data_IF_535043943693
#
_entry.id   IF_535043943693
#
_cell.length_a   1.000
_cell.length_b   1.000
_cell.length_c   1.000
_cell.angle_alpha   90.00
_cell.angle_beta   90.00
_cell.angle_gamma   90.00
#
_symmetry.space_group_name_H-M   'P 1'
#
loop_
_entity.id
_entity.type
_entity.pdbx_description
1 polymer ?
#
# COMPACT_ATOMS: atom_id res chain seq x y z
N UNK A 1 -9.24 -4.06 -7.99
CA UNK A 1 -7.91 -4.61 -7.29
C UNK A 1 -7.88 -3.53 -7.11
N UNK A 2 -7.18 -3.11 -5.33
CA UNK A 2 -6.12 -1.86 -4.99
C UNK A 2 -4.53 -2.35 -5.49
N UNK A 3 -4.08 -0.82 -5.79
CA UNK A 3 -3.05 -0.80 -6.31
C UNK A 3 -1.70 -0.09 -5.55
N UNK A 4 -0.91 -0.71 -4.78
CA UNK A 4 0.29 0.30 -4.37
C UNK A 4 1.14 0.46 -5.01
N UNK A 5 1.86 1.43 -5.75
CA UNK A 5 2.99 1.70 -6.49
C UNK A 5 4.13 2.52 -6.65
N UNK A 6 4.91 2.65 -6.61
CA UNK A 6 5.97 3.61 -6.82
C UNK A 6 6.10 3.87 -8.38
N UNK A 7 5.79 5.16 -8.63
CA UNK A 7 6.40 5.41 -10.27
C UNK A 7 7.47 6.38 -10.27
N UNK A 8 8.71 5.84 -10.73
CA UNK A 8 9.84 6.17 -10.47
C UNK A 8 10.13 7.81 -11.64
N UNK A 9 9.30 7.56 -12.28
CA UNK A 9 9.22 8.58 -13.67
C UNK A 9 8.96 9.82 -12.67
N UNK A 10 7.20 9.92 -12.57
CA UNK A 10 6.71 10.45 -11.41
C UNK A 10 7.05 10.89 -10.01
N UNK A 11 8.26 10.33 -9.41
CA UNK A 11 8.80 10.40 -8.09
C UNK A 11 7.57 10.72 -7.35
N UNK A 12 6.61 9.69 -7.32
CA UNK A 12 5.51 9.37 -6.72
C UNK A 12 4.92 8.25 -6.40
N UNK A 13 4.50 8.04 -5.05
CA UNK A 13 3.59 6.84 -4.53
C UNK A 13 2.43 6.86 -4.35
N UNK A 14 1.70 5.98 -4.80
CA UNK A 14 0.65 5.70 -5.56
C UNK A 14 -0.08 4.61 -4.65
N UNK A 15 -1.34 4.80 -4.32
CA UNK A 15 -2.47 3.97 -3.41
C UNK A 15 -4.05 4.53 -4.48
N UNK A 16 -3.96 3.61 -5.82
CA UNK A 16 -5.13 3.22 -6.94
C UNK A 16 -6.11 2.67 -6.41
N UNK A 17 -7.11 2.71 -6.37
CA UNK A 17 -8.42 3.00 -5.38
C UNK A 17 -9.38 2.53 -6.43
N UNK A 18 -9.41 2.66 -7.81
CA UNK A 18 -10.13 3.12 -9.28
C UNK A 18 -11.01 1.96 -8.60
N UNK A 19 -10.49 0.46 -8.87
CA UNK A 19 -10.66 -0.51 -8.22
C UNK A 19 -11.40 -1.48 -7.27
N UNK A 20 -10.68 -0.65 -6.10
CA UNK A 20 -11.27 -1.20 -4.58
C UNK A 20 -12.58 -1.71 -4.45
N UNK A 21 -13.48 -0.88 -5.05
CA UNK A 21 -15.06 -1.48 -4.77
C UNK A 21 -15.52 -1.63 -5.76
N UNK A 22 -16.54 -2.70 -5.75
CA UNK A 22 -17.65 -2.68 -7.56
C UNK A 22 -19.33 -2.21 -6.41
N UNK A 23 -18.96 -1.61 -5.72
CA UNK A 23 -20.08 -0.85 -4.54
C UNK A 23 -21.43 -1.92 -4.52
N UNK A 24 -21.05 -2.89 -4.63
CA UNK A 24 -22.36 -3.74 -4.92
C UNK A 24 -22.94 -4.61 -3.44
N UNK A 25 -22.13 -4.12 -2.27
CA UNK A 25 -22.44 -4.66 -1.18
C UNK A 25 -24.07 -4.00 -0.71
N UNK A 26 -24.14 -4.17 0.32
CA UNK A 26 -25.87 -4.02 0.77
C UNK A 26 -25.42 -2.69 1.59
N UNK A 27 -24.48 -2.46 2.21
CA UNK A 27 -23.83 -1.05 3.41
C UNK A 27 -24.26 0.07 2.04
N UNK A 28 -23.70 -0.21 0.65
CA UNK A 28 -23.31 0.82 -0.08
C UNK A 28 -25.07 1.26 -0.69
N UNK A 29 -25.41 -0.14 -1.12
CA UNK A 29 -26.81 -0.10 -2.47
C UNK A 29 -27.66 0.47 -1.10
N UNK A 30 -28.32 0.09 -0.14
CA UNK A 30 -29.09 0.15 0.34
C UNK A 30 -29.26 1.80 1.40
N UNK A 31 -27.88 2.24 1.29
CA UNK A 31 -27.88 3.42 1.73
C UNK A 31 -27.51 4.78 1.06
N UNK A 32 -27.88 4.22 -0.41
CA UNK A 32 -27.20 4.79 -1.67
C UNK A 32 -26.20 6.10 -1.62
N UNK A 33 -25.31 4.75 -1.51
CA UNK A 33 -23.91 5.77 -0.96
C UNK A 33 -22.71 5.29 -2.01
N UNK A 34 -21.40 5.63 -1.93
CA UNK A 34 -20.55 5.33 -3.04
C UNK A 34 -19.75 5.44 -2.36
N UNK A 35 -18.43 4.70 -2.03
CA UNK A 35 -17.16 4.63 -1.43
C UNK A 35 -16.08 5.86 -2.26
N UNK A 36 -15.32 6.48 -2.20
CA UNK A 36 -14.03 7.51 -2.61
C UNK A 36 -13.25 6.56 -3.34
N UNK A 37 -13.31 6.54 -4.41
CA UNK A 37 -12.70 5.38 -5.59
C UNK A 37 -11.39 6.40 -6.13
N UNK A 38 -10.97 7.70 -6.12
CA UNK A 38 -9.90 8.28 -6.29
C UNK A 38 -8.06 8.16 -5.84
N UNK A 39 -7.88 7.76 -6.78
CA UNK A 39 -6.37 7.37 -6.42
C UNK A 39 -5.59 8.56 -5.59
N UNK A 40 -5.30 8.02 -3.85
CA UNK A 40 -4.18 8.73 -2.78
C UNK A 40 -2.70 8.69 -3.84
N UNK A 41 -1.91 9.98 -3.49
CA UNK A 41 -0.60 9.71 -3.68
C UNK A 41 0.30 10.92 -3.15
N UNK A 42 1.60 10.71 -2.75
CA UNK A 42 2.02 11.79 -2.35
C UNK A 42 3.58 11.22 -2.83
N UNK A 43 4.32 12.71 -2.85
CA UNK A 43 5.96 12.78 -3.96
C UNK A 43 6.69 12.04 -2.58
N UNK A 44 7.97 11.19 -3.40
CA UNK A 44 8.56 10.08 -2.98
C UNK A 44 10.22 9.91 -3.79
N UNK A 45 11.34 10.52 -3.28
CA UNK A 45 12.23 10.94 -3.92
C UNK A 45 13.43 9.48 -3.32
N UNK A 46 13.99 8.40 -4.22
CA UNK A 46 15.21 7.96 -4.09
C UNK A 46 16.49 8.35 -4.12
N UNK A 47 17.54 8.21 -3.30
CA UNK A 47 18.64 9.08 -3.39
C UNK A 47 19.37 8.18 -4.07
N UNK A 48 20.49 9.00 -4.65
CA UNK A 48 21.29 8.40 -5.04
C UNK A 48 22.94 8.55 -3.68
N UNK A 49 23.36 6.94 -3.53
CA UNK A 49 23.97 7.01 -2.64
C UNK A 49 25.46 6.57 -2.94
N UNK A 50 26.51 7.95 -2.82
CA UNK A 50 27.94 7.31 -3.23
C UNK A 50 28.43 6.79 -2.19
N UNK A 51 29.32 5.90 -2.63
CA UNK A 51 30.30 4.78 -1.71
C UNK A 51 31.55 5.21 -2.16
N UNK A 52 32.30 5.41 -1.19
CA UNK A 52 34.02 5.39 -1.35
C UNK A 52 34.50 7.13 -1.44
N UNK A 53 34.80 7.51 -0.36
CA UNK A 53 35.72 8.95 -0.82
C UNK A 53 37.31 8.57 0.00
N UNK A 54 37.97 7.79 -1.03
CA UNK A 54 39.53 7.86 -0.51
C UNK A 54 39.80 8.83 -1.76
N UNK A 55 41.32 9.79 -1.50
CA UNK A 55 41.85 10.59 -2.13
C UNK A 55 41.92 10.41 -3.59
N UNK A 56 41.89 9.13 -4.02
CA UNK A 56 41.73 8.80 -5.47
C UNK A 56 41.09 7.74 -6.05
N UNK A 57 40.18 7.66 -5.73
CA UNK A 57 38.90 6.45 -6.20
C UNK A 57 37.68 7.41 -7.30
N UNK A 58 37.19 6.31 -8.05
CA UNK A 58 36.02 6.75 -8.56
C UNK A 58 34.88 6.38 -8.17
N UNK A 59 34.42 7.52 -7.69
CA UNK A 59 32.89 7.26 -6.62
C UNK A 59 31.66 6.57 -7.41
N UNK A 60 31.49 5.24 -6.78
CA UNK A 60 30.59 4.75 -7.11
C UNK A 60 29.41 5.24 -6.66
N UNK A 61 28.35 5.45 -7.34
CA UNK A 61 27.09 5.61 -7.08
C UNK A 61 26.03 5.02 -7.37
N UNK A 62 25.19 4.18 -6.09
CA UNK A 62 23.98 3.57 -6.54
C UNK A 62 23.04 3.86 -5.82
N UNK A 63 21.73 3.52 -6.64
CA UNK A 63 20.12 3.82 -6.31
C UNK A 63 19.67 3.54 -5.24
N UNK A 64 19.51 4.24 -4.12
CA UNK A 64 18.80 3.50 -2.68
C UNK A 64 17.32 2.40 -2.94
N UNK A 65 17.79 1.75 -2.35
CA UNK A 65 16.47 1.02 -2.37
C UNK A 65 15.42 0.94 -1.49
N UNK A 66 14.22 0.72 -2.50
CA UNK A 66 13.08 0.75 -2.22
C UNK A 66 12.27 -0.18 -1.47
N UNK A 67 11.98 0.28 0.31
CA UNK A 67 11.18 -0.65 0.98
C UNK A 67 9.97 -0.08 1.68
N UNK A 68 8.83 -1.02 1.07
CA UNK A 68 7.27 -0.92 1.74
C UNK A 68 7.35 -1.71 2.91
N UNK A 69 7.02 -1.08 4.18
CA UNK A 69 5.84 -1.71 4.77
C UNK A 69 3.93 -1.58 4.92
N UNK A 70 3.68 -2.29 4.50
CA UNK A 70 1.91 -2.15 3.95
C UNK A 70 0.95 -2.45 5.39
N UNK A 71 0.30 -1.89 5.91
CA UNK A 71 -0.24 -2.61 6.90
C UNK A 71 -2.05 -2.75 6.05
N UNK A 72 -2.70 -3.83 6.18
CA UNK A 72 -4.20 -3.71 6.26
C UNK A 72 -4.99 -4.06 7.37
N UNK A 73 -5.75 -2.99 7.98
CA UNK A 73 -6.66 -3.32 8.72
C UNK A 73 -8.04 -3.12 8.13
N UNK A 74 -8.56 -3.97 8.00
CA UNK A 74 -10.19 -4.11 7.63
C UNK A 74 -10.12 -3.42 6.36
N UNK A 75 -10.61 -1.51 6.58
CA UNK A 75 -10.63 -1.09 5.66
C UNK A 75 -9.85 0.02 5.55
N UNK A 76 -8.59 -0.02 6.44
CA UNK A 76 -7.17 0.99 6.47
C UNK A 76 -6.36 0.50 5.63
N UNK A 77 -5.61 1.32 4.44
CA UNK A 77 -4.73 0.97 4.28
C UNK A 77 -3.25 1.85 4.51
N UNK A 78 -2.62 1.33 4.77
CA UNK A 78 -1.24 2.74 5.38
C UNK A 78 0.43 1.82 4.99
N UNK A 79 0.66 2.83 3.92
CA UNK A 79 1.77 2.37 3.57
C UNK A 79 3.23 3.32 3.92
N UNK A 80 3.83 2.90 4.82
CA UNK A 80 5.83 3.39 4.93
C UNK A 80 6.12 2.95 4.18
N UNK A 81 7.23 4.07 3.83
CA UNK A 81 8.26 3.81 2.64
C UNK A 81 9.74 4.04 3.17
N UNK A 82 10.99 3.51 3.35
CA UNK A 82 12.11 3.63 3.76
C UNK A 82 11.97 4.80 4.96
N UNK A 83 11.35 4.07 6.06
CA UNK A 83 11.59 4.77 6.98
C UNK A 83 10.95 6.44 7.34
N UNK A 84 10.66 7.44 6.26
CA UNK A 84 10.37 8.59 5.83
C UNK A 84 9.62 8.94 5.21
N UNK A 85 8.41 8.37 4.79
CA UNK A 85 7.09 8.50 4.41
C UNK A 85 6.07 7.46 4.78
N UNK A 86 4.95 8.25 4.71
CA UNK A 86 3.62 7.61 4.82
C UNK A 86 2.48 8.01 4.56
N UNK A 87 1.68 6.96 4.01
CA UNK A 87 0.69 7.47 2.38
C UNK A 87 -0.73 6.86 3.47
N UNK A 88 -1.88 6.47 3.66
CA UNK A 88 -2.78 6.57 4.37
C UNK A 88 -4.23 6.42 2.86
N UNK A 89 -5.28 4.97 3.11
CA UNK A 89 -6.00 5.50 2.20
C UNK A 89 -7.05 4.72 3.24
N UNK A 90 -8.58 4.68 2.79
CA UNK A 90 -9.50 3.76 3.13
C UNK A 90 -9.78 3.17 1.81
N UNK A 91 -10.10 1.51 1.93
CA UNK A 91 -10.30 0.39 1.24
C UNK A 91 -11.98 -0.24 0.86
N UNK A 92 -12.70 -0.46 0.36
CA UNK A 92 -14.00 -1.50 0.75
C UNK A 92 -14.19 -2.17 -0.28
N UNK A 93 -13.59 -3.33 -0.31
CA UNK A 93 -14.05 -4.20 -1.23
C UNK A 93 -15.08 -5.05 -0.80
N UNK A 94 -16.12 -5.01 -1.64
CA UNK A 94 -16.91 -6.22 -1.81
C UNK A 94 -17.26 -7.74 -1.54
N UNK A 95 -16.32 -8.29 0.19
CA UNK A 95 -16.09 -9.73 0.08
C UNK A 95 -17.52 -10.71 0.21
N UNK A 96 -18.57 -10.20 0.12
CA UNK A 96 -19.52 -10.85 -0.12
C UNK A 96 -19.76 -11.51 -1.88
N UNK A 97 -19.28 -10.97 -2.19
CA UNK A 97 -18.84 -11.37 -4.09
C UNK A 97 -17.70 -11.57 -4.64
N UNK A 98 -16.78 -11.49 -4.09
CA UNK A 98 -15.38 -12.25 -4.46
C UNK A 98 -14.58 -12.26 -3.13
N UNK A 99 -13.59 -13.15 -3.28
CA UNK A 99 -12.51 -13.19 -2.00
C UNK A 99 -11.61 -12.37 -2.45
N UNK A 100 -11.64 -11.23 -1.83
CA UNK A 100 -10.71 -9.79 -2.35
C UNK A 100 -9.63 -9.24 -0.84
N UNK A 101 -9.20 -10.66 -0.82
CA UNK A 101 -8.35 -10.97 0.62
C UNK A 101 -7.07 -11.26 -0.49
N UNK A 102 -6.52 -11.35 -1.31
CA UNK A 102 -5.23 -12.05 -2.18
C UNK A 102 -4.41 -10.83 -1.98
N UNK A 103 -3.17 -11.09 -2.15
CA UNK A 103 -1.83 -10.60 -2.52
C UNK A 103 -0.78 -10.92 -3.98
N UNK A 104 -0.72 -10.19 -4.91
CA UNK A 104 0.12 -10.27 -5.67
C UNK A 104 1.50 -8.96 -5.84
N UNK A 105 2.50 -9.81 -5.92
CA UNK A 105 3.59 -8.06 -6.43
C UNK A 105 3.49 -7.44 -7.95
N UNK A 106 3.56 -6.84 -8.31
CA UNK A 106 3.20 -6.10 -9.57
C UNK A 106 4.56 -5.02 -10.08
N UNK A 107 5.09 -5.17 -11.16
CA UNK A 107 5.98 -4.31 -11.62
C UNK A 107 5.85 -4.12 -13.32
N UNK A 108 5.79 -3.09 -13.63
CA UNK A 108 5.93 -2.68 -15.25
C UNK A 108 6.78 -2.38 -16.19
N UNK A 109 8.22 -2.62 -15.05
CA UNK A 109 9.47 -3.06 -15.50
C UNK A 109 9.86 -3.88 -15.16
N UNK A 110 11.77 -3.90 -15.07
CA UNK A 110 12.22 -4.72 -14.52
C UNK A 110 12.91 -4.57 -13.23
N UNK A 111 12.00 -5.46 -12.53
CA UNK A 111 12.45 -4.97 -10.74
C UNK A 111 12.39 -6.35 -10.34
N UNK A 112 13.57 -6.07 -9.40
CA UNK A 112 13.43 -7.64 -8.60
C UNK A 112 13.06 -7.11 -7.26
N UNK A 113 12.02 -8.01 -6.33
CA UNK A 113 11.58 -8.33 -5.38
C UNK A 113 12.57 -9.10 -4.09
N UNK A 114 12.65 -8.86 -2.97
CA UNK A 114 13.61 -9.13 -2.25
C UNK A 114 13.22 -9.13 -0.93
N UNK A 115 13.42 -10.36 -0.56
CA UNK A 115 12.94 -10.07 1.15
C UNK A 115 11.35 -9.76 1.59
N UNK A 116 10.36 -10.52 1.00
CA UNK A 116 9.12 -10.48 0.19
C UNK A 116 8.04 -11.04 1.55
N UNK A 117 8.18 -10.54 3.19
CA UNK A 117 7.07 -11.03 4.03
C UNK A 117 5.97 -10.89 3.90
N UNK A 118 4.83 -11.43 4.09
CA UNK A 118 3.43 -11.65 4.59
C UNK A 118 3.14 -12.03 5.87
N UNK A 119 2.87 -11.20 6.54
CA UNK A 119 2.53 -11.61 8.18
C UNK A 119 0.65 -11.30 8.06
N UNK A 120 -0.25 -12.81 8.35
CA UNK A 120 -1.29 -12.92 8.86
C UNK A 120 -1.76 -13.09 9.88
N UNK A 121 -2.71 -12.71 10.60
CA UNK A 121 -3.31 -12.60 12.16
C UNK A 121 -2.66 -11.68 12.69
N UNK A 122 -2.87 -10.36 12.48
CA UNK A 122 -2.69 -9.48 13.34
C UNK A 122 -3.41 -9.71 14.68
N UNK A 123 -2.88 -9.68 15.82
CA UNK A 123 -3.38 -9.43 17.29
C UNK A 123 -4.19 -8.38 17.44
N UNK A 124 -5.46 -8.64 18.06
CA UNK A 124 -6.54 -7.48 18.56
C UNK A 124 -5.37 -6.53 19.64
N UNK A 125 -5.98 -5.33 18.86
CA UNK A 125 -5.50 -4.33 19.75
C UNK A 125 -6.36 -3.78 20.79
N UNK A 126 -7.28 -4.17 21.09
CA UNK A 126 -8.15 -4.40 22.50
C UNK A 126 -8.43 -5.89 23.05
N UNK A 127 -8.11 -5.34 24.28
CA UNK A 127 -8.69 -7.20 25.24
C UNK A 127 -9.98 -7.55 25.31
N UNK A 128 -10.97 -6.45 25.31
CA UNK A 128 -12.19 -6.89 25.72
C UNK A 128 -12.99 -6.90 23.87
N UNK A 129 -13.54 -7.95 24.10
CA UNK A 129 -14.77 -7.75 22.59
C UNK A 129 -16.03 -7.29 22.56
N UNK A 130 -15.85 -6.87 21.61
CA UNK A 130 -16.57 -5.93 21.17
C UNK A 130 -18.08 -6.20 20.83
N UNK A 131 -19.04 -6.23 21.46
CA UNK A 131 -20.21 -6.91 21.00
C UNK A 131 -21.05 -5.96 19.95
N UNK A 132 -21.16 -6.18 18.79
CA UNK A 132 -22.27 -5.00 18.00
C UNK A 132 -23.59 -5.90 17.57
N UNK A 133 -24.33 -5.03 17.58
CA UNK A 133 -25.83 -5.86 17.91
C UNK A 133 -25.84 -5.51 15.93
N UNK A 134 -26.58 -6.43 15.80
CA UNK A 134 -27.02 -6.22 13.97
C UNK A 134 -28.22 -5.36 13.60
N UNK A 135 -28.05 -4.10 12.81
CA UNK A 135 -29.30 -3.08 12.82
C UNK A 135 -30.15 -3.98 12.03
#
# INVERSE_FOLDING_TARGET
VTTIVYDDAEKKVIIDRSKSSNTECAVFKDNGVKPISDSVWGYFYLYDLFTGASQNDVCEATREKLSFHVFVDVSSVEVFMNGRFSLSARVYPCATQTKSDGIALTASGNATFENVQVWTEPKHAWAETRTVTAL
#
